data_IF_579440927242
#
_entry.id   IF_579440927242
#
_cell.length_a   1.000
_cell.length_b   1.000
_cell.length_c   1.000
_cell.angle_alpha   90.00
_cell.angle_beta   90.00
_cell.angle_gamma   90.00
#
_symmetry.space_group_name_H-M   'P 1'
#
loop_
_entity.id
_entity.type
_entity.pdbx_description
1 polymer ?
#
# COMPACT_ATOMS: atom_id res chain seq x y z
N UNK A 1 33.49 24.16 1.47
CA UNK A 1 32.06 23.54 1.91
C UNK A 1 31.00 25.41 1.14
N UNK A 2 30.15 24.84 0.45
CA UNK A 2 29.29 25.59 -0.25
C UNK A 2 27.95 25.73 0.69
N UNK A 3 27.86 26.40 1.40
CA UNK A 3 26.75 26.58 2.58
C UNK A 3 25.41 26.82 1.58
N UNK A 4 24.37 25.75 1.83
CA UNK A 4 23.44 25.32 0.87
C UNK A 4 22.23 26.28 0.82
N UNK A 5 22.38 27.35 1.65
CA UNK A 5 21.44 28.41 1.56
C UNK A 5 21.10 29.57 0.47
N UNK A 6 22.24 29.85 -0.22
CA UNK A 6 22.10 30.78 -1.15
C UNK A 6 21.72 29.83 -2.36
N UNK A 7 21.34 28.61 -2.40
CA UNK A 7 21.28 27.75 -3.59
C UNK A 7 20.01 27.73 -3.69
N UNK A 8 19.24 27.51 -2.15
CA UNK A 8 17.94 27.19 -2.26
C UNK A 8 16.86 28.74 -2.18
N UNK A 9 18.17 29.45 -1.58
CA UNK A 9 17.06 30.89 -2.25
C UNK A 9 16.87 31.02 -3.72
N UNK A 10 18.25 30.89 -4.31
CA UNK A 10 17.90 30.86 -5.89
C UNK A 10 16.92 29.95 -6.33
N UNK A 11 16.86 28.64 -5.73
CA UNK A 11 15.72 27.79 -6.13
C UNK A 11 14.62 28.39 -5.60
N UNK A 12 14.11 29.41 -4.74
CA UNK A 12 13.21 29.59 -4.56
C UNK A 12 12.54 30.50 -5.02
N UNK A 13 13.19 31.67 -5.62
CA UNK A 13 13.31 32.71 -6.58
C UNK A 13 12.48 31.99 -7.77
N UNK A 14 13.50 31.51 -8.59
CA UNK A 14 13.47 30.69 -10.03
C UNK A 14 11.52 29.87 -9.68
N UNK A 15 11.21 29.31 -8.48
CA UNK A 15 10.18 28.43 -8.14
C UNK A 15 8.90 29.47 -8.10
N UNK A 16 9.23 30.31 -7.64
CA UNK A 16 8.16 31.81 -7.63
C UNK A 16 8.02 32.40 -8.32
N UNK A 17 8.62 32.18 -9.87
CA UNK A 17 8.01 32.80 -10.94
C UNK A 17 6.80 32.02 -11.87
N UNK A 18 6.68 30.73 -11.61
CA UNK A 18 6.24 30.07 -12.12
C UNK A 18 5.18 29.02 -11.85
N UNK A 19 4.33 28.33 -11.90
CA UNK A 19 3.81 26.91 -11.27
C UNK A 19 4.29 25.74 -11.54
N UNK A 20 5.09 24.90 -10.51
CA UNK A 20 5.98 23.86 -10.64
C UNK A 20 4.99 22.77 -9.83
N UNK A 21 5.28 21.70 -10.24
CA UNK A 21 5.37 20.14 -9.23
C UNK A 21 6.64 19.87 -9.25
N UNK A 22 7.11 19.77 -8.29
CA UNK A 22 8.39 19.08 -7.55
C UNK A 22 7.80 17.59 -7.30
N UNK A 23 8.78 16.55 -7.90
CA UNK A 23 9.01 15.39 -7.12
C UNK A 23 10.55 15.02 -6.74
N UNK A 24 10.24 14.48 -5.27
CA UNK A 24 11.27 14.03 -4.56
C UNK A 24 11.26 12.78 -4.45
N UNK A 25 12.09 12.17 -5.16
CA UNK A 25 11.59 10.28 -5.45
C UNK A 25 12.62 10.02 -4.45
N UNK A 26 12.70 8.72 -3.94
CA UNK A 26 13.13 7.73 -2.89
C UNK A 26 14.04 8.58 -1.62
N UNK A 27 12.87 9.70 -0.55
CA UNK A 27 13.43 10.48 0.42
C UNK A 27 14.37 9.81 1.46
N UNK A 28 13.76 8.76 1.79
CA UNK A 28 14.24 7.94 2.63
C UNK A 28 16.17 7.70 2.54
N UNK A 29 16.33 7.56 1.34
CA UNK A 29 18.04 7.64 1.17
C UNK A 29 18.58 8.92 1.23
N UNK A 30 17.78 9.99 1.45
CA UNK A 30 18.79 10.93 1.75
C UNK A 30 19.08 12.03 2.92
N UNK A 31 20.05 12.73 3.34
CA UNK A 31 20.28 12.86 4.66
C UNK A 31 19.53 13.70 5.19
N UNK A 32 18.89 13.51 6.47
CA UNK A 32 17.69 14.02 7.57
C UNK A 32 18.06 15.73 7.47
N UNK A 33 19.06 16.23 8.11
CA UNK A 33 19.22 17.21 7.99
C UNK A 33 19.60 18.23 6.50
N UNK A 34 19.86 17.76 5.55
CA UNK A 34 19.54 18.32 4.02
C UNK A 34 18.37 18.40 4.01
N UNK A 35 17.75 16.97 3.94
CA UNK A 35 16.20 16.94 3.83
C UNK A 35 14.98 17.86 4.55
N UNK A 36 15.68 18.28 5.70
CA UNK A 36 14.76 19.27 6.49
C UNK A 36 15.08 20.58 6.39
N UNK A 37 16.33 21.23 5.80
CA UNK A 37 16.66 22.48 4.91
C UNK A 37 15.46 22.66 3.95
N UNK A 38 15.86 21.65 2.90
CA UNK A 38 14.83 21.38 1.73
C UNK A 38 13.59 21.98 2.21
N UNK A 39 13.05 20.87 2.87
CA UNK A 39 11.24 20.43 2.88
C UNK A 39 10.74 22.26 3.78
N UNK A 40 11.74 22.55 4.52
CA UNK A 40 10.96 23.84 5.01
C UNK A 40 11.35 25.17 4.11
N UNK A 41 12.28 25.38 2.90
CA UNK A 41 12.39 26.09 1.60
C UNK A 41 11.04 25.99 0.88
N UNK A 42 11.01 24.47 0.78
CA UNK A 42 9.78 24.03 -0.53
C UNK A 42 8.28 24.19 0.46
N UNK A 43 8.13 24.22 1.59
CA UNK A 43 6.95 24.32 2.42
C UNK A 43 6.29 25.94 2.05
N UNK A 44 7.13 26.49 2.18
CA UNK A 44 6.46 28.25 1.96
C UNK A 44 6.09 28.34 0.59
N UNK A 45 6.62 27.66 -0.56
CA UNK A 45 6.08 27.63 -2.04
C UNK A 45 4.91 26.87 -1.93
N UNK A 46 4.94 25.51 -1.43
CA UNK A 46 3.27 24.85 -1.15
C UNK A 46 2.26 25.84 -0.38
N UNK A 47 2.87 26.42 0.10
CA UNK A 47 1.26 27.33 1.10
C UNK A 47 1.29 28.68 0.51
N UNK A 48 2.11 28.83 -0.62
CA UNK A 48 1.68 29.93 -1.67
C UNK A 48 0.52 29.43 -2.78
N UNK A 49 0.77 28.54 -2.89
CA UNK A 49 0.12 27.99 -4.13
C UNK A 49 0.37 28.10 -5.38
N UNK A 50 1.60 28.20 -5.67
CA UNK A 50 2.62 28.55 -6.31
C UNK A 50 2.94 27.45 -7.30
N UNK A 51 3.60 26.24 -6.15
CA UNK A 51 4.10 24.87 -6.12
C UNK A 51 3.10 23.47 -5.96
N UNK A 52 3.30 22.37 -6.54
CA UNK A 52 2.91 21.44 -5.68
C UNK A 52 3.77 20.46 -5.58
N UNK A 53 4.12 19.98 -4.48
CA UNK A 53 5.14 18.81 -3.67
C UNK A 53 4.53 17.63 -3.93
N UNK A 54 5.34 16.28 -4.25
CA UNK A 54 5.05 15.44 -4.11
C UNK A 54 6.40 14.33 -3.35
N UNK A 55 5.94 13.95 -2.37
CA UNK A 55 7.31 12.65 -1.82
C UNK A 55 6.98 11.75 -2.15
N UNK A 56 8.01 10.63 -2.38
CA UNK A 56 7.87 9.24 -2.59
C UNK A 56 9.22 8.56 -1.98
N UNK A 57 9.11 7.53 -1.17
CA UNK A 57 10.23 6.91 -0.12
C UNK A 57 9.02 6.07 0.73
N UNK A 58 10.07 5.19 1.16
CA UNK A 58 9.76 4.20 2.49
C UNK A 58 9.57 4.51 3.81
N UNK A 59 10.24 5.48 4.24
CA UNK A 59 10.40 5.71 5.44
C UNK A 59 9.67 7.23 5.54
N UNK A 60 8.80 7.17 6.19
CA UNK A 60 7.68 7.92 6.72
C UNK A 60 8.56 8.99 7.60
N UNK A 61 8.39 10.91 6.73
CA UNK A 61 9.26 11.46 8.18
C UNK A 61 8.16 11.92 9.15
N UNK A 62 8.96 12.30 10.02
CA UNK A 62 8.42 12.98 11.44
C UNK A 62 7.27 13.95 10.99
N UNK A 63 7.91 14.48 10.12
CA UNK A 63 7.06 15.75 9.55
C UNK A 63 5.62 16.08 8.79
N UNK A 64 5.38 14.61 8.25
CA UNK A 64 4.76 14.28 7.06
C UNK A 64 4.04 13.30 7.41
N UNK A 65 2.36 12.76 6.83
CA UNK A 65 2.01 11.62 6.71
C UNK A 65 1.94 11.20 5.33
N UNK A 66 2.51 9.88 5.46
CA UNK A 66 2.59 9.21 4.32
C UNK A 66 1.88 7.79 4.17
N UNK A 67 0.55 7.97 4.01
CA UNK A 67 -0.68 7.10 3.53
C UNK A 67 0.62 6.09 2.53
N UNK A 68 0.04 4.55 3.24
CA UNK A 68 0.85 3.33 2.20
C UNK A 68 -0.11 3.56 1.17
N UNK A 69 0.45 2.97 0.40
CA UNK A 69 -0.13 2.70 -1.10
C UNK A 69 -0.31 1.70 -1.27
N UNK A 70 -1.53 1.00 -1.35
CA UNK A 70 -1.86 -0.65 -1.25
C UNK A 70 -1.45 -1.02 -2.78
N UNK A 71 -1.67 -2.53 -2.70
CA UNK A 71 -1.26 -2.92 -4.16
C UNK A 71 -2.28 -2.90 -4.85
N UNK A 72 -2.20 -3.84 -5.92
CA UNK A 72 -2.96 -3.36 -7.14
C UNK A 72 -4.50 -4.56 -6.29
N UNK A 73 -5.50 -4.20 -7.08
CA UNK A 73 -6.65 -4.81 -7.21
C UNK A 73 -6.92 -6.23 -7.73
N UNK A 74 -7.11 -7.55 -7.36
CA UNK A 74 -6.96 -8.67 -8.18
C UNK A 74 -7.34 -8.35 -9.69
N UNK A 75 -8.74 -7.85 -10.00
CA UNK A 75 -8.89 -7.57 -11.28
C UNK A 75 -7.32 -6.74 -12.19
N UNK A 76 -6.47 -5.87 -11.28
CA UNK A 76 -5.67 -5.06 -12.01
C UNK A 76 -4.23 -5.88 -12.41
N UNK A 77 -4.06 -6.57 -11.06
CA UNK A 77 -3.38 -7.65 -11.39
C UNK A 77 -3.34 -8.76 -12.48
N UNK A 78 -4.62 -9.25 -12.60
CA UNK A 78 -4.67 -9.92 -14.11
C UNK A 78 -4.11 -8.79 -15.45
N UNK A 79 -4.26 -7.83 -15.56
CA UNK A 79 -4.16 -6.95 -16.57
C UNK A 79 -2.63 -7.09 -16.42
N UNK A 80 -1.98 -7.09 -15.68
CA UNK A 80 -0.19 -7.13 -15.45
C UNK A 80 0.22 -8.72 -16.31
N UNK A 81 -0.77 -9.88 -16.01
CA UNK A 81 -0.75 -10.97 -16.50
C UNK A 81 -1.26 -11.52 -18.18
N UNK A 82 -1.44 -10.29 -19.02
CA UNK A 82 -1.99 -10.41 -19.76
C UNK A 82 -1.04 -10.96 -20.66
N UNK A 83 -0.82 -11.85 -21.96
CA UNK A 83 0.00 -12.18 -22.45
C UNK A 83 1.04 -13.20 -22.19
N UNK A 84 0.81 -13.97 -20.80
CA UNK A 84 1.71 -15.10 -20.24
C UNK A 84 0.74 -16.21 -20.55
N UNK A 85 1.45 -17.69 -20.22
CA UNK A 85 0.44 -18.64 -19.89
C UNK A 85 -0.58 -18.44 -18.65
N UNK A 86 -1.82 -18.87 -18.84
CA UNK A 86 -2.83 -18.41 -17.90
C UNK A 86 -2.75 -19.87 -16.63
N UNK A 87 -3.13 -19.28 -15.49
CA UNK A 87 -2.68 -19.79 -14.10
C UNK A 87 -4.07 -20.76 -13.87
N UNK A 88 -4.28 -21.33 -13.45
CA UNK A 88 -5.47 -22.23 -12.95
C UNK A 88 -5.71 -21.31 -11.72
N UNK A 89 -7.31 -21.11 -11.72
CA UNK A 89 -7.66 -20.16 -10.47
C UNK A 89 -7.13 -20.57 -9.45
N UNK A 90 -7.08 -21.75 -8.47
CA UNK A 90 -6.50 -21.45 -7.77
C UNK A 90 -4.86 -21.57 -7.13
N UNK A 91 -4.29 -21.51 -8.43
CA UNK A 91 -2.84 -20.84 -8.60
C UNK A 91 -3.00 -19.36 -8.47
N UNK A 92 -3.92 -18.87 -9.17
CA UNK A 92 -4.04 -17.30 -9.78
C UNK A 92 -4.18 -16.61 -8.42
N UNK A 93 -5.03 -17.34 -7.20
CA UNK A 93 -5.58 -16.59 -6.43
C UNK A 93 -4.74 -16.62 -4.74
N UNK A 94 -3.81 -18.07 -4.97
CA UNK A 94 -2.82 -18.50 -4.30
C UNK A 94 -1.63 -17.51 -4.60
N UNK A 95 -1.16 -17.27 -5.68
CA UNK A 95 -0.36 -15.94 -6.27
C UNK A 95 -0.30 -14.51 -5.94
N UNK A 96 -1.82 -14.35 -6.27
CA UNK A 96 -2.72 -12.90 -5.75
C UNK A 96 -2.15 -12.75 -4.34
N UNK A 97 -2.32 -13.86 -3.66
CA UNK A 97 -2.63 -13.89 -1.99
C UNK A 97 -0.97 -13.58 -1.76
N UNK A 98 0.18 -14.31 -2.06
CA UNK A 98 1.20 -14.13 -1.86
C UNK A 98 1.97 -12.53 -1.88
N UNK A 99 1.29 -12.26 -3.48
CA UNK A 99 2.03 -10.95 -4.16
C UNK A 99 1.73 -9.62 -3.09
N UNK A 100 0.03 -9.80 -2.63
CA UNK A 100 -0.49 -9.01 -2.04
C UNK A 100 -0.57 -7.89 -2.96
N UNK A 101 -1.15 -7.96 -4.74
CA UNK A 101 -1.53 -7.23 -5.39
C UNK A 101 0.38 -6.09 -5.98
N UNK A 102 1.23 -6.32 -5.43
CA UNK A 102 2.63 -5.35 -5.62
C UNK A 102 3.16 -5.64 -7.07
N UNK A 103 2.98 -4.86 -7.39
CA UNK A 103 3.49 -4.48 -8.97
C UNK A 103 4.62 -5.45 -9.30
N UNK A 104 5.42 -4.99 -8.61
CA UNK A 104 6.86 -5.34 -8.81
C UNK A 104 7.70 -7.21 -8.96
N UNK A 105 6.68 -7.89 -7.93
CA UNK A 105 6.83 -9.43 -7.71
C UNK A 105 5.99 -9.88 -8.77
N UNK A 106 4.91 -9.00 -9.02
CA UNK A 106 4.21 -9.95 -9.93
C UNK A 106 4.59 -9.58 -12.01
N UNK A 107 5.56 -8.36 -11.87
CA UNK A 107 5.99 -7.92 -13.08
C UNK A 107 7.09 -9.20 -13.36
N UNK A 108 8.17 -9.20 -12.16
CA UNK A 108 9.13 -10.30 -12.36
C UNK A 108 8.68 -11.97 -12.71
N UNK A 109 7.62 -12.37 -12.13
CA UNK A 109 7.02 -13.35 -12.40
C UNK A 109 6.38 -13.63 -13.53
N UNK A 110 6.22 -12.61 -14.54
CA UNK A 110 5.32 -12.37 -15.54
C UNK A 110 6.55 -11.96 -16.38
N UNK A 111 7.52 -12.03 -16.47
CA UNK A 111 8.42 -11.35 -17.47
C UNK A 111 9.33 -12.86 -17.12
N UNK A 112 9.44 -13.63 -16.25
CA UNK A 112 9.89 -15.11 -16.67
C UNK A 112 9.34 -16.23 -17.15
N UNK A 113 7.65 -16.08 -16.65
CA UNK A 113 6.52 -16.78 -17.30
C UNK A 113 6.68 -16.95 -19.36
N UNK A 114 6.58 -15.71 -19.76
CA UNK A 114 7.33 -14.97 -20.78
C UNK A 114 8.16 -15.33 -21.17
N UNK A 115 9.27 -15.26 -20.71
CA UNK A 115 10.70 -16.34 -21.36
C UNK A 115 10.44 -17.60 -21.24
N UNK A 116 9.94 -18.28 -20.27
CA UNK A 116 9.96 -19.74 -20.57
C UNK A 116 8.53 -20.26 -21.12
N UNK A 117 7.24 -19.48 -21.21
CA UNK A 117 6.74 -19.92 -22.86
C UNK A 117 5.84 -21.17 -22.09
N UNK A 118 5.80 -22.26 -23.26
CA UNK A 118 4.65 -23.42 -22.52
C UNK A 118 5.78 -24.17 -21.56
N UNK A 119 6.88 -24.37 -21.02
CA UNK A 119 7.65 -24.73 -20.06
C UNK A 119 7.15 -24.44 -19.17
N UNK A 120 6.54 -23.41 -18.53
CA UNK A 120 6.05 -22.34 -17.00
C UNK A 120 5.17 -23.47 -16.75
N UNK A 121 5.91 -24.06 -15.40
CA UNK A 121 4.53 -24.64 -14.60
C UNK A 121 3.76 -23.92 -14.10
N UNK A 122 2.59 -24.48 -13.43
CA UNK A 122 1.89 -23.38 -13.14
C UNK A 122 2.15 -23.06 -11.49
N UNK A 123 3.24 -23.63 -11.08
CA UNK A 123 3.90 -23.36 -9.55
C UNK A 123 5.15 -22.71 -9.21
N UNK A 124 5.66 -22.29 -10.71
CA UNK A 124 7.05 -21.43 -10.78
C UNK A 124 7.01 -20.34 -10.39
N UNK A 125 5.51 -19.62 -10.21
CA UNK A 125 6.00 -18.12 -9.54
C UNK A 125 6.15 -18.10 -7.98
N UNK A 126 5.83 -19.52 -6.68
CA UNK A 126 6.32 -19.55 -5.68
C UNK A 126 7.83 -19.16 -5.77
N UNK A 127 8.72 -19.61 -6.87
CA UNK A 127 9.91 -19.73 -6.37
C UNK A 127 10.38 -17.82 -6.81
N UNK A 128 10.07 -17.20 -7.77
CA UNK A 128 10.34 -15.88 -7.73
C UNK A 128 9.63 -14.98 -7.28
N UNK A 129 8.50 -15.19 -6.61
CA UNK A 129 7.69 -14.27 -5.65
C UNK A 129 8.72 -14.13 -4.61
N UNK A 130 9.14 -15.74 -4.24
CA UNK A 130 10.61 -16.06 -2.64
C UNK A 130 11.50 -15.41 -3.05
N UNK A 131 12.34 -15.27 -4.20
CA UNK A 131 13.27 -14.72 -4.37
C UNK A 131 13.63 -13.16 -4.54
N UNK A 132 12.87 -12.60 -4.84
CA UNK A 132 12.20 -11.47 -4.98
C UNK A 132 12.12 -11.06 -3.36
N UNK A 133 11.01 -11.96 -2.64
CA UNK A 133 11.19 -11.31 -1.25
C UNK A 133 12.37 -11.30 -0.27
N UNK A 134 12.73 -12.48 -0.23
CA UNK A 134 14.33 -12.22 0.10
C UNK A 134 15.01 -11.25 -0.15
N UNK A 135 15.77 -10.76 -1.28
CA UNK A 135 16.31 -9.64 -1.54
C UNK A 135 15.97 -8.38 -1.69
N UNK A 136 14.45 -8.49 -1.25
CA UNK A 136 14.38 -6.58 -1.15
C UNK A 136 13.41 -6.38 -0.31
N UNK A 137 12.90 -7.66 0.97
CA UNK A 137 12.74 -7.66 2.19
C UNK A 137 13.40 -8.70 2.67
N UNK A 138 13.14 -9.56 2.91
CA UNK A 138 13.95 -10.48 4.19
C UNK A 138 15.17 -10.21 4.46
N UNK A 139 16.33 -10.33 3.52
CA UNK A 139 17.60 -9.50 3.52
C UNK A 139 18.00 -8.62 4.56
N UNK A 140 16.90 -7.60 4.49
CA UNK A 140 17.18 -6.27 4.87
C UNK A 140 15.98 -5.68 6.27
N UNK A 141 15.80 -7.10 6.89
CA UNK A 141 15.25 -6.68 8.30
C UNK A 141 15.95 -7.10 8.86
N UNK A 142 16.20 -6.34 10.45
CA UNK A 142 16.96 -7.32 11.73
C UNK A 142 16.10 -8.13 12.21
N UNK A 143 17.46 -8.90 12.60
CA UNK A 143 17.16 -10.08 13.61
C UNK A 143 16.00 -10.17 14.11
N UNK A 144 15.29 -9.09 15.02
CA UNK A 144 14.34 -9.25 15.43
C UNK A 144 13.07 -9.12 14.79
N UNK A 145 13.05 -8.57 13.93
CA UNK A 145 11.89 -8.43 12.84
C UNK A 145 11.81 -9.78 11.92
N UNK A 146 13.12 -10.15 11.66
CA UNK A 146 13.40 -11.89 11.34
C UNK A 146 12.27 -12.80 12.38
N UNK A 147 12.79 -12.38 13.61
CA UNK A 147 11.98 -13.34 14.44
C UNK A 147 10.74 -13.17 14.76
N UNK A 148 10.21 -11.68 14.69
CA UNK A 148 9.24 -12.18 14.84
C UNK A 148 8.03 -12.19 14.20
N UNK A 149 8.45 -11.97 12.70
CA UNK A 149 7.60 -12.16 11.45
C UNK A 149 7.62 -14.14 11.57
N UNK A 150 8.87 -14.57 11.13
CA UNK A 150 8.30 -16.25 11.59
C UNK A 150 7.86 -16.79 12.90
N UNK A 151 7.79 -16.37 13.99
CA UNK A 151 6.69 -15.97 15.00
C UNK A 151 5.50 -16.08 14.58
N UNK A 152 5.19 -15.03 13.92
CA UNK A 152 3.85 -14.45 13.35
C UNK A 152 3.05 -15.53 12.48
N UNK A 153 3.80 -16.33 11.53
CA UNK A 153 3.76 -17.67 10.68
C UNK A 153 3.34 -18.63 11.77
N UNK A 154 4.40 -19.03 12.76
CA UNK A 154 3.76 -20.36 13.33
C UNK A 154 2.78 -20.00 14.28
N UNK A 155 2.30 -19.21 14.61
CA UNK A 155 1.40 -18.55 15.86
C UNK A 155 -0.18 -17.98 14.56
N UNK A 156 -0.31 -18.40 13.25
CA UNK A 156 -1.15 -17.68 12.61
C UNK A 156 -2.88 -17.93 12.47
N UNK A 157 -2.84 -19.49 13.19
CA UNK A 157 -3.57 -20.18 13.65
C UNK A 157 -4.31 -19.92 14.82
N UNK A 158 -3.43 -18.99 15.90
CA UNK A 158 -3.53 -18.77 17.11
C UNK A 158 -4.10 -17.71 17.28
N UNK A 159 -5.43 -17.02 18.24
CA UNK A 159 -5.84 -15.70 18.56
C UNK A 159 -4.67 -14.58 19.29
N UNK A 160 -4.03 -14.48 18.96
CA UNK A 160 -2.99 -13.64 19.52
C UNK A 160 -2.39 -12.22 19.07
N UNK A 161 -3.38 -11.17 18.26
CA UNK A 161 -3.39 -10.26 17.42
C UNK A 161 -3.39 -8.90 18.57
N UNK A 162 -4.16 -9.39 19.65
CA UNK A 162 -4.99 -8.40 20.61
C UNK A 162 -3.49 -8.61 21.81
N UNK A 163 -2.75 -9.98 21.74
CA UNK A 163 -2.19 -10.04 22.95
C UNK A 163 -0.32 -9.50 22.20
N UNK A 164 -0.11 -8.58 21.42
CA UNK A 164 0.79 -8.59 20.63
C UNK A 164 1.79 -8.06 21.03
N UNK A 165 1.85 -7.01 22.13
CA UNK A 165 2.79 -6.79 23.17
C UNK A 165 3.14 -7.53 23.65
N UNK A 166 2.78 -8.94 24.13
CA UNK A 166 2.74 -9.74 25.23
C UNK A 166 3.52 -11.28 24.28
N UNK A 167 2.76 -11.26 22.86
CA UNK A 167 4.05 -11.99 22.61
C UNK A 167 5.50 -11.13 21.82
N UNK A 168 5.29 -10.29 21.89
CA UNK A 168 6.84 -9.11 21.47
C UNK A 168 7.52 -9.64 22.81
N UNK A 169 7.06 -9.01 24.09
CA UNK A 169 8.00 -9.07 25.60
C UNK A 169 8.24 -10.67 25.75
N UNK A 170 7.35 -11.70 25.36
CA UNK A 170 8.19 -12.93 25.43
C UNK A 170 8.92 -13.55 24.57
N UNK A 171 9.23 -13.35 23.21
CA UNK A 171 10.69 -13.22 22.43
C UNK A 171 11.42 -12.03 22.73
N UNK A 172 11.51 -11.30 23.87
CA UNK A 172 12.58 -10.44 23.56
C UNK A 172 12.90 -9.16 22.52
N UNK A 173 11.52 -8.66 21.92
CA UNK A 173 11.47 -8.36 20.67
C UNK A 173 10.85 -6.90 21.38
N UNK A 174 11.72 -5.69 20.80
CA UNK A 174 11.13 -4.35 20.91
C UNK A 174 10.21 -3.93 20.41
N UNK A 175 9.04 -3.24 21.33
CA UNK A 175 7.62 -2.65 20.88
C UNK A 175 7.90 -2.04 19.59
N UNK A 176 9.16 -1.02 19.00
CA UNK A 176 9.60 -0.49 18.01
C UNK A 176 9.34 -1.52 16.48
N UNK A 177 10.01 -2.27 16.93
CA UNK A 177 9.97 -3.49 15.90
C UNK A 177 8.79 -3.67 15.51
N UNK A 178 7.99 -4.22 15.95
CA UNK A 178 6.25 -4.61 16.18
C UNK A 178 5.56 -3.61 15.12
N UNK A 179 5.75 -2.45 15.58
CA UNK A 179 5.75 -1.14 15.07
C UNK A 179 5.77 -0.67 13.83
N UNK A 180 7.01 -1.18 13.60
CA UNK A 180 7.57 -0.77 12.28
C UNK A 180 7.61 -1.96 11.27
N UNK A 181 7.12 -3.19 11.80
CA UNK A 181 6.36 -3.96 10.42
C UNK A 181 5.28 -3.94 10.17
N UNK A 182 4.17 -3.37 11.30
CA UNK A 182 3.05 -2.96 11.35
C UNK A 182 2.64 -1.75 10.22
N UNK A 183 3.52 -0.76 9.95
CA UNK A 183 3.43 0.05 9.35
C UNK A 183 4.00 -0.17 8.08
N UNK A 184 4.98 -0.95 8.10
CA UNK A 184 5.40 -1.41 6.55
C UNK A 184 4.27 -2.70 6.00
N UNK A 185 3.04 -2.87 6.77
CA UNK A 185 2.56 -4.05 6.06
C UNK A 185 3.37 -5.55 5.97
N UNK A 186 4.13 -5.40 6.91
CA UNK A 186 4.79 -6.42 6.74
C UNK A 186 4.60 -7.54 7.73
N UNK A 187 3.16 -7.55 8.84
CA UNK A 187 2.42 -7.89 9.88
C UNK A 187 1.19 -7.13 10.30
N UNK A 188 0.36 -7.72 9.62
CA UNK A 188 -1.47 -7.41 9.53
C UNK A 188 -1.76 -7.95 11.02
N UNK A 189 -2.43 -6.90 11.91
CA UNK A 189 -3.25 -7.12 12.80
C UNK A 189 -4.12 -6.28 13.34
N UNK A 190 -5.64 -7.60 12.90
CA UNK A 190 -6.95 -7.15 12.87
C UNK A 190 -7.33 -7.96 14.13
N UNK A 191 -7.65 -6.91 15.26
CA UNK A 191 -8.31 -7.77 16.60
C UNK A 191 -7.82 -9.27 16.95
N UNK A 192 -8.23 -10.43 16.96
CA UNK A 192 -7.27 -11.29 17.39
C UNK A 192 -6.37 -12.16 16.22
N UNK A 193 -6.46 -11.62 15.32
CA UNK A 193 -6.00 -12.37 14.20
C UNK A 193 -4.57 -10.94 13.84
N UNK A 194 -3.53 -12.30 13.53
CA UNK A 194 -2.10 -11.63 12.98
C UNK A 194 -1.49 -12.66 12.22
N UNK A 195 -1.87 -12.56 10.81
CA UNK A 195 -1.22 -12.46 9.60
C UNK A 195 0.27 -11.60 8.91
N UNK A 196 1.48 -12.55 7.97
CA UNK A 196 2.75 -11.82 7.54
C UNK A 196 1.82 -11.88 6.00
N UNK A 197 2.80 -10.58 5.40
CA UNK A 197 2.75 -11.11 4.21
C UNK A 197 2.89 -11.93 3.49
N UNK A 198 2.68 -12.22 2.83
CA UNK A 198 1.71 -13.52 1.96
C UNK A 198 3.32 -14.07 0.95
N UNK A 199 3.97 -13.15 0.40
CA UNK A 199 5.67 -13.59 -0.31
C UNK A 199 6.79 -14.19 1.21
N UNK A 200 6.42 -13.78 2.02
CA UNK A 200 7.05 -14.20 3.44
C UNK A 200 6.95 -15.33 3.92
N UNK A 201 5.62 -16.00 3.79
CA UNK A 201 5.59 -17.43 4.15
C UNK A 201 7.06 -18.19 4.28
N UNK A 202 7.05 -18.71 3.14
CA UNK A 202 8.34 -19.79 2.64
C UNK A 202 9.49 -19.50 3.53
N UNK A 203 10.04 -17.96 3.49
CA UNK A 203 11.22 -17.50 4.42
C UNK A 203 10.68 -17.64 5.82
N UNK A 204 9.84 -17.71 6.36
CA UNK A 204 9.78 -17.65 8.00
C UNK A 204 9.46 -18.57 8.07
N UNK A 205 9.01 -19.98 7.49
CA UNK A 205 9.01 -21.18 7.64
C UNK A 205 10.42 -21.72 7.51
N UNK A 206 11.17 -21.00 6.44
CA UNK A 206 12.23 -21.86 6.62
C UNK A 206 13.40 -21.21 7.70
N UNK A 207 13.71 -20.08 8.11
CA UNK A 207 13.96 -19.48 9.02
C UNK A 207 13.74 -20.61 10.12
N UNK A 208 12.53 -20.55 11.11
CA UNK A 208 11.80 -21.30 11.77
C UNK A 208 12.45 -23.22 11.86
N UNK A 209 12.48 -23.55 11.25
CA UNK A 209 12.86 -25.00 10.63
C UNK A 209 14.15 -24.96 11.30
N UNK A 210 15.15 -23.98 10.90
CA UNK A 210 16.89 -23.49 11.12
C UNK A 210 17.08 -23.14 12.57
N UNK A 211 15.78 -22.83 13.36
CA UNK A 211 15.96 -21.63 14.70
C UNK A 211 15.22 -22.92 15.46
N UNK A 212 15.89 -23.92 16.10
CA UNK A 212 15.40 -24.91 17.08
C UNK A 212 14.50 -24.06 18.29
N UNK A 213 15.78 -22.97 19.16
CA UNK A 213 15.17 -22.39 20.59
C UNK A 213 14.31 -21.62 19.89
N UNK A 214 14.09 -20.78 19.17
CA UNK A 214 13.16 -20.00 18.37
C UNK A 214 11.61 -20.94 18.38
N UNK A 215 11.70 -22.10 17.83
CA UNK A 215 10.56 -23.00 17.74
C UNK A 215 9.95 -23.46 19.14
N UNK A 216 10.72 -24.16 19.83
CA UNK A 216 10.42 -24.40 20.91
C UNK A 216 9.83 -22.87 22.20
N UNK A 217 10.52 -21.90 21.90
CA UNK A 217 9.90 -20.94 22.53
C UNK A 217 8.46 -20.00 21.87
N UNK A 218 8.44 -20.47 20.29
CA UNK A 218 7.22 -20.03 20.10
C UNK A 218 6.05 -21.00 19.95
N UNK A 219 6.14 -22.78 20.53
CA UNK A 219 5.28 -23.45 20.42
C UNK A 219 4.98 -23.38 22.28
N UNK A 220 5.84 -22.67 23.03
CA UNK A 220 5.37 -22.62 24.84
C UNK A 220 4.30 -21.19 24.65
N UNK A 221 4.52 -20.90 23.88
CA UNK A 221 4.24 -19.51 23.19
C UNK A 221 2.79 -19.81 22.85
N UNK A 222 2.35 -20.62 22.27
CA UNK A 222 1.39 -20.80 20.77
C UNK A 222 0.45 -21.87 22.61
N UNK A 223 0.77 -22.54 23.42
CA UNK A 223 0.07 -23.25 24.11
C UNK A 223 -0.17 -21.91 25.78
N UNK A 224 0.46 -21.35 26.10
CA UNK A 224 0.08 -20.52 27.21
C UNK A 224 -0.98 -19.48 26.14
N UNK A 225 -0.70 -19.23 25.11
CA UNK A 225 -2.05 -18.22 23.96
C UNK A 225 -3.63 -18.52 24.05
N UNK A 226 -3.47 -20.48 23.98
CA UNK A 226 -4.58 -21.14 23.74
C UNK A 226 -4.71 -21.51 25.10
N UNK A 227 -4.12 -21.72 26.42
CA UNK A 227 -4.78 -22.06 27.62
C UNK A 227 -5.21 -20.60 28.38
N UNK A 228 -5.18 -19.35 27.21
CA UNK A 228 -5.81 -18.25 28.40
C UNK A 228 -7.01 -18.14 28.38
N UNK A 229 -7.63 -17.48 29.24
CA UNK A 229 -9.09 -17.48 29.52
C UNK A 229 -9.58 -16.81 28.52
N UNK A 230 -10.59 -16.59 27.66
CA UNK A 230 -11.02 -15.92 26.53
C UNK A 230 -11.40 -14.32 27.64
N UNK A 231 -11.01 -13.24 27.23
CA UNK A 231 -10.90 -11.89 28.08
C UNK A 231 -12.59 -11.99 28.08
N UNK A 232 -12.58 -11.52 29.37
CA UNK A 232 -14.52 -11.06 29.80
C UNK A 232 -14.54 -10.00 28.81
N UNK A 233 -16.06 -10.28 28.18
CA UNK A 233 -16.44 -9.18 27.47
C UNK A 233 -17.00 -7.93 28.44
N UNK A 234 -15.73 -6.89 27.99
CA UNK A 234 -16.50 -5.46 28.77
C UNK A 234 -17.42 -5.48 28.25
N UNK A 235 -18.79 -5.01 29.18
CA UNK A 235 -19.97 -4.92 28.96
C UNK A 235 -20.06 -4.20 27.41
N UNK A 236 -20.91 -4.92 26.72
CA UNK A 236 -21.22 -4.56 25.31
C UNK A 236 -21.97 -3.09 25.27
N UNK A 237 -20.82 -2.24 25.18
CA UNK A 237 -21.90 -0.57 23.88
C UNK A 237 -22.06 -1.29 22.43
N UNK A 238 -23.59 -1.31 22.77
CA UNK A 238 -24.28 -1.88 21.49
C UNK A 238 -23.59 -1.18 20.38
N UNK A 239 -22.64 -1.28 19.30
CA UNK A 239 -22.45 -0.64 18.24
C UNK A 239 -23.39 -1.65 17.36
N UNK A 240 -24.75 -0.56 17.04
CA UNK A 240 -25.20 -0.91 16.10
C UNK A 240 -24.55 -1.50 15.15
N UNK A 241 -24.66 -2.55 13.74
CA UNK A 241 -23.94 -2.52 12.59
C UNK A 241 -24.50 -1.78 11.59
N UNK A 242 -23.90 -0.59 11.24
CA UNK A 242 -23.99 0.18 10.63
C UNK A 242 -23.65 -0.63 9.07
N UNK A 243 -24.87 -0.66 8.30
CA UNK A 243 -24.00 -0.83 6.68
C UNK A 243 -22.69 -0.25 6.32
N UNK A 244 -21.72 -0.80 6.15
CA UNK A 244 -20.39 -0.03 5.45
C UNK A 244 -21.29 -0.11 3.95
N UNK A 245 -20.71 1.29 3.84
CA UNK A 245 -20.97 1.34 2.02
C UNK A 245 -19.78 0.70 1.27
N UNK A 246 -20.16 -0.19 0.66
CA UNK A 246 -18.90 -0.93 -0.32
C UNK A 246 -18.03 0.08 -0.49
N UNK A 247 -16.51 -0.43 0.04
CA UNK A 247 -15.09 0.51 -0.75
C UNK A 247 -15.52 1.19 -1.67
N UNK A 248 -16.27 1.01 -2.93
CA UNK A 248 -16.47 1.27 -3.99
C UNK A 248 -17.79 2.50 -4.15
N UNK A 249 -18.43 2.57 -3.69
CA UNK A 249 -19.08 3.73 -3.34
C UNK A 249 -18.82 5.07 -2.53
N UNK A 250 -17.83 4.84 -1.58
CA UNK A 250 -17.26 5.51 -1.08
C UNK A 250 -15.82 6.13 -1.80
N UNK A 251 -15.24 5.22 -2.33
CA UNK A 251 -14.54 5.64 -3.53
C UNK A 251 -14.92 6.95 -4.65
N UNK A 252 -16.39 6.55 -5.32
CA UNK A 252 -17.08 7.00 -6.24
C UNK A 252 -17.68 8.27 -5.35
N UNK A 253 -17.89 7.94 -4.22
CA UNK A 253 -18.08 9.71 -4.02
C UNK A 253 -16.79 10.17 -3.43
N UNK A 254 -15.65 10.31 -3.09
CA UNK A 254 -14.51 10.60 -3.12
C UNK A 254 -14.08 11.45 -4.50
N UNK A 255 -14.64 10.60 -5.24
CA UNK A 255 -14.40 11.18 -7.22
C UNK A 255 -15.05 12.34 -7.33
N UNK A 256 -16.52 12.24 -6.96
CA UNK A 256 -17.16 13.17 -6.88
C UNK A 256 -16.86 14.37 -6.28
N UNK A 257 -16.68 14.08 -5.15
CA UNK A 257 -15.94 15.32 -4.11
C UNK A 257 -14.97 16.20 -5.09
N UNK A 258 -13.91 15.08 -5.01
CA UNK A 258 -12.69 15.90 -5.80
C UNK A 258 -13.00 16.67 -7.01
N UNK A 259 -13.80 16.03 -8.06
CA UNK A 259 -14.34 16.82 -9.61
C UNK A 259 -15.01 17.93 -9.11
N UNK A 260 -15.86 17.96 -8.24
CA UNK A 260 -16.76 19.11 -8.00
C UNK A 260 -15.81 20.34 -7.70
N UNK A 261 -15.11 20.07 -6.14
CA UNK A 261 -14.06 21.23 -5.66
C UNK A 261 -13.25 21.52 -7.11
N UNK A 262 -12.56 20.81 -7.67
CA UNK A 262 -11.59 20.93 -8.82
C UNK A 262 -12.19 22.08 -9.55
N UNK A 263 -13.73 21.46 -9.99
CA UNK A 263 -14.25 22.84 -11.14
C UNK A 263 -14.80 23.96 -10.02
N UNK A 264 -14.83 23.92 -9.01
CA UNK A 264 -15.36 25.28 -8.11
C UNK A 264 -14.00 26.02 -8.22
N UNK A 265 -12.64 25.20 -8.08
CA UNK A 265 -11.46 26.21 -7.90
C UNK A 265 -11.02 26.54 -9.41
N UNK A 266 -11.77 26.18 -10.49
CA UNK A 266 -10.73 26.49 -11.54
C UNK A 266 -11.82 27.19 -12.06
N UNK A 267 -13.71 27.55 -11.51
CA UNK A 267 -14.32 28.56 -11.90
C UNK A 267 -13.84 29.83 -11.11
N UNK A 268 -13.27 29.85 -10.25
CA UNK A 268 -12.50 30.90 -9.04
C UNK A 268 -11.23 31.71 -10.03
N UNK A 269 -10.95 30.80 -10.94
CA UNK A 269 -10.00 31.70 -12.05
C UNK A 269 -10.72 32.56 -13.05
N UNK A 270 -10.08 33.99 -13.65
CA UNK A 270 -10.60 34.32 -14.60
C UNK A 270 -10.40 34.31 -15.95
N UNK A 271 -9.48 33.15 -16.43
CA UNK A 271 -8.46 32.63 -17.70
C UNK A 271 -9.99 31.91 -17.72
N UNK A 272 -10.33 31.82 -19.82
CA UNK A 272 -10.68 31.35 -20.78
C UNK A 272 -10.49 29.85 -20.49
N UNK A 273 -9.44 29.30 -20.24
CA UNK A 273 -8.92 28.21 -20.23
C UNK A 273 -9.31 27.12 -19.38
N UNK A 274 -9.40 28.14 -17.93
CA UNK A 274 -9.74 27.14 -16.93
C UNK A 274 -11.63 26.98 -16.40
N UNK A 275 -12.21 28.29 -17.12
CA UNK A 275 -13.50 27.93 -17.70
C UNK A 275 -13.65 26.60 -18.24
N UNK A 276 -13.43 26.40 -19.34
CA UNK A 276 -13.42 25.28 -20.25
C UNK A 276 -13.06 24.02 -19.30
N UNK A 277 -11.86 24.11 -18.53
CA UNK A 277 -11.33 22.99 -17.96
C UNK A 277 -12.95 22.50 -16.94
N UNK A 278 -13.06 23.51 -16.19
CA UNK A 278 -14.35 23.49 -15.11
C UNK A 278 -15.28 22.35 -16.10
N UNK A 279 -16.11 22.98 -17.70
CA UNK A 279 -16.79 22.40 -17.92
C UNK A 279 -16.55 21.52 -18.12
N UNK A 280 -15.78 20.81 -18.41
CA UNK A 280 -14.49 19.51 -19.10
C UNK A 280 -15.04 18.09 -17.55
N UNK A 281 -14.73 18.69 -16.20
CA UNK A 281 -14.72 18.07 -15.19
C UNK A 281 -16.25 17.89 -14.90
N UNK A 282 -17.11 19.26 -15.06
CA UNK A 282 -18.32 19.08 -14.87
C UNK A 282 -19.29 17.90 -15.53
N UNK A 283 -18.70 17.92 -17.02
CA UNK A 283 -19.24 16.90 -17.30
C UNK A 283 -18.57 15.64 -17.62
N UNK A 284 -17.29 15.82 -16.99
CA UNK A 284 -17.26 14.20 -16.72
C UNK A 284 -17.90 13.43 -15.27
N UNK A 285 -17.89 14.61 -14.34
CA UNK A 285 -18.53 14.35 -13.12
C UNK A 285 -20.63 14.16 -13.28
N UNK A 286 -20.88 14.25 -14.69
CA UNK A 286 -22.43 13.75 -15.10
C UNK A 286 -22.12 12.46 -15.64
N UNK A 287 -21.36 12.53 -16.20
CA UNK A 287 -21.61 10.83 -16.78
C UNK A 287 -21.14 9.20 -15.85
N UNK A 288 -20.78 10.19 -14.41
CA UNK A 288 -20.25 9.02 -13.61
C UNK A 288 -21.98 8.67 -12.73
N UNK A 289 -21.41 6.98 -11.98
CA UNK A 289 -22.61 7.04 -11.84
C UNK A 289 -23.13 7.90 -10.30
N UNK A 290 -23.87 8.01 -9.76
CA UNK A 290 -24.44 8.28 -8.96
C UNK A 290 -24.75 7.66 -7.32
N UNK A 291 -23.78 8.26 -6.33
CA UNK A 291 -23.60 7.34 -5.32
C UNK A 291 -25.28 7.32 -4.81
N UNK A 292 -25.64 6.15 -4.57
CA UNK A 292 -27.25 5.79 -4.02
C UNK A 292 -27.78 5.80 -5.09
N UNK A 293 -27.85 5.81 -6.55
CA UNK A 293 -29.31 6.01 -6.96
C UNK A 293 -28.96 4.61 -7.95
N UNK A 294 -30.56 4.05 -8.43
CA UNK A 294 -30.45 2.79 -9.19
C UNK A 294 -29.92 3.27 -10.83
N UNK A 295 -28.83 1.85 -10.80
CA UNK A 295 -27.74 1.61 -11.17
C UNK A 295 -28.71 1.36 -13.25
N UNK A 296 -28.45 2.19 -13.70
CA UNK A 296 -28.88 2.01 -14.94
C UNK A 296 -27.92 1.41 -15.82
N UNK A 297 -29.17 0.44 -16.52
CA UNK A 297 -28.32 -0.68 -17.39
C UNK A 297 -27.46 0.15 -18.34
N UNK A 298 -26.06 -0.72 -19.11
CA UNK A 298 -25.19 -0.30 -19.53
C UNK A 298 -25.96 -0.34 -20.97
N UNK A 299 -26.36 0.79 -21.68
CA UNK A 299 -26.82 0.80 -23.23
C UNK A 299 -25.65 1.11 -23.98
N UNK A 300 -25.05 0.25 -24.78
CA UNK A 300 -24.13 0.86 -25.70
C UNK A 300 -24.43 1.47 -26.53
N UNK A 301 -23.66 2.56 -27.21
CA UNK A 301 -23.73 3.22 -27.77
C UNK A 301 -23.71 2.43 -28.90
N UNK A 302 -24.98 2.59 -29.79
CA UNK A 302 -24.92 1.77 -31.34
C UNK A 302 -24.39 2.85 -32.25
N UNK A 303 -22.90 2.85 -32.57
CA UNK A 303 -22.16 3.67 -33.47
C UNK A 303 -22.70 3.39 -34.30
N UNK A 304 -23.05 4.94 -35.06
CA UNK A 304 -24.10 5.18 -36.09
C UNK A 304 -23.15 4.32 -37.48
N UNK A 305 -24.49 4.26 -38.31
CA UNK A 305 -24.05 3.62 -39.38
C UNK A 305 -23.75 5.19 -40.52
N UNK A 306 -22.49 5.35 -41.18
CA UNK A 306 -22.04 6.00 -42.24
C UNK A 306 -23.02 5.47 -43.41
N UNK A 307 -23.61 6.65 -43.45
CA UNK A 307 -24.70 5.72 -45.06
C UNK A 307 -24.19 7.01 -46.21
N UNK A 308 -23.18 6.49 -46.73
CA UNK A 308 -22.79 6.95 -48.14
C UNK A 308 -24.08 7.71 -49.21
#
# INVERSE_FOLDING_TARGET
EQTPAPLLELLRERLLDRPAVIVLDDIHRADPGETGALLDALADLVARRSSRLLLVGRDPLESAAFPPLAGLTEGEAELLWAGTPALPTEQWRQFYAATGGLPEPIRRTVAAYRHNGELARPTDWAVQVADWAQENIWDRLDADAQRLLAAAHALETVSWGEQAAQVCQRLGIKSATLNDLRRRELLHIAGPSATIYGALHSLAAAYLRQNAELRERVGALAAELSDAPAPEPAAAATAAARPEPSADMELLARIHSVLEHSAEYLLEHTAAEARTLAAELAALQAELPKPGGPRRPFVRASVGALAT
#
